data_IF_221982511646
#
_entry.id   IF_221982511646
#
_cell.length_a   1.000
_cell.length_b   1.000
_cell.length_c   1.000
_cell.angle_alpha   90.00
_cell.angle_beta   90.00
_cell.angle_gamma   90.00
#
_symmetry.space_group_name_H-M   'P 1'
#
loop_
_entity.id
_entity.type
_entity.pdbx_description
1 polymer ?
#
# COMPACT_ATOMS: atom_id res chain seq x y z
N UNK A 1 29.36 -8.22 -1.74
CA UNK A 1 28.16 -8.63 -1.48
C UNK A 1 28.92 -10.15 -1.80
N UNK A 2 28.51 -10.84 -0.18
CA UNK A 2 28.38 -12.32 0.16
C UNK A 2 27.48 -12.77 -0.87
N UNK A 3 28.11 -13.83 -1.31
CA UNK A 3 27.36 -14.89 -1.79
C UNK A 3 26.42 -16.22 -0.33
N UNK A 4 25.37 -15.65 -0.32
CA UNK A 4 25.00 -16.51 0.02
C UNK A 4 25.20 -18.14 -0.24
N UNK A 5 26.18 -18.48 0.04
CA UNK A 5 26.30 -20.32 0.73
C UNK A 5 24.82 -21.27 0.74
N UNK A 6 23.81 -21.42 0.41
CA UNK A 6 22.45 -22.13 0.47
C UNK A 6 23.47 -23.59 0.53
N UNK A 7 23.78 -24.08 1.97
CA UNK A 7 24.67 -24.90 2.43
C UNK A 7 23.69 -26.32 2.18
N UNK A 8 24.31 -27.21 1.01
CA UNK A 8 23.57 -28.43 0.16
C UNK A 8 23.17 -29.52 1.51
N UNK A 9 22.12 -30.07 1.01
CA UNK A 9 21.46 -31.20 2.29
C UNK A 9 22.85 -32.28 2.42
N UNK A 10 23.18 -32.71 3.49
CA UNK A 10 24.02 -33.76 3.85
C UNK A 10 23.90 -34.78 3.11
N UNK A 11 24.81 -35.35 3.04
CA UNK A 11 24.96 -36.56 1.99
C UNK A 11 24.30 -38.24 2.08
N UNK A 12 23.32 -37.90 3.24
CA UNK A 12 22.28 -39.00 3.86
C UNK A 12 21.00 -38.97 3.03
N UNK A 13 20.61 -38.48 1.81
CA UNK A 13 19.42 -38.26 1.07
C UNK A 13 19.55 -38.80 -0.18
N UNK A 14 20.18 -40.15 -0.34
CA UNK A 14 19.81 -40.73 -1.37
C UNK A 14 18.45 -41.05 -1.61
N UNK A 15 17.48 -40.68 -2.71
CA UNK A 15 15.76 -40.55 -2.75
C UNK A 15 15.43 -41.90 -2.49
N UNK A 16 15.80 -43.11 -2.49
CA UNK A 16 15.38 -44.05 -2.24
C UNK A 16 15.89 -44.76 -1.03
N UNK A 17 16.46 -44.33 -0.23
CA UNK A 17 16.98 -44.80 1.30
C UNK A 17 16.32 -45.44 1.75
N UNK A 18 16.57 -46.56 2.22
CA UNK A 18 15.21 -47.51 3.24
C UNK A 18 14.18 -48.26 2.04
N UNK A 19 14.19 -48.19 0.86
CA UNK A 19 14.27 -49.51 -0.28
C UNK A 19 15.19 -50.43 -0.04
N UNK A 20 14.51 -51.52 -0.16
CA UNK A 20 15.09 -52.57 -0.13
C UNK A 20 15.76 -53.21 -1.74
N UNK A 21 17.01 -54.03 -1.62
CA UNK A 21 17.28 -54.37 -3.05
C UNK A 21 16.18 -54.49 -3.82
N UNK A 22 15.50 -55.67 -3.91
CA UNK A 22 14.25 -56.45 -4.92
C UNK A 22 13.36 -55.09 -4.86
N UNK A 23 12.73 -53.93 -3.85
CA UNK A 23 11.99 -52.69 -4.58
C UNK A 23 12.61 -52.28 -5.02
N UNK A 24 14.07 -51.94 -5.21
CA UNK A 24 14.61 -50.89 -5.88
C UNK A 24 14.94 -51.62 -7.33
N UNK A 25 14.75 -53.22 -7.55
CA UNK A 25 14.95 -53.53 -8.73
C UNK A 25 13.18 -53.76 -9.32
N UNK A 26 12.20 -53.74 -8.46
CA UNK A 26 10.81 -53.73 -8.84
C UNK A 26 10.40 -52.48 -9.51
N UNK A 27 11.19 -51.01 -9.05
CA UNK A 27 10.65 -49.74 -9.18
C UNK A 27 11.72 -49.88 -10.58
N UNK A 28 12.78 -50.05 -10.93
CA UNK A 28 13.54 -49.76 -11.89
C UNK A 28 13.24 -49.96 -12.72
N UNK A 29 12.82 -51.59 -13.22
CA UNK A 29 12.26 -52.58 -14.13
C UNK A 29 10.76 -51.67 -14.40
N UNK A 30 9.77 -51.10 -13.73
CA UNK A 30 8.78 -50.34 -14.34
C UNK A 30 8.74 -48.64 -15.02
N UNK A 31 9.86 -48.34 -13.42
CA UNK A 31 10.22 -46.64 -14.14
C UNK A 31 10.82 -46.50 -14.97
N UNK A 32 10.96 -45.03 -15.77
CA UNK A 32 11.43 -44.74 -17.13
C UNK A 32 12.99 -44.00 -16.56
N UNK A 33 13.98 -44.14 -16.93
CA UNK A 33 15.42 -43.26 -16.51
C UNK A 33 15.28 -42.79 -17.42
N UNK A 34 15.50 -40.94 -17.42
CA UNK A 34 16.03 -40.20 -18.49
C UNK A 34 17.53 -39.55 -17.98
N UNK A 35 18.09 -39.64 -19.26
CA UNK A 35 19.47 -39.00 -18.91
C UNK A 35 19.15 -38.06 -19.69
N UNK A 36 20.10 -37.13 -19.36
CA UNK A 36 20.36 -35.77 -19.52
C UNK A 36 21.81 -35.54 -20.01
N UNK A 37 21.50 -34.51 -20.62
CA UNK A 37 23.68 -34.00 -20.96
C UNK A 37 23.15 -32.56 -20.22
N UNK A 38 24.68 -32.24 -19.99
CA UNK A 38 24.84 -30.72 -19.61
C UNK A 38 24.33 -29.29 -20.46
N UNK A 39 23.42 -28.55 -19.59
CA UNK A 39 22.97 -27.54 -20.82
C UNK A 39 21.55 -28.21 -21.05
N UNK A 40 20.91 -29.24 -20.89
CA UNK A 40 19.43 -29.67 -21.51
C UNK A 40 18.48 -29.36 -20.82
N UNK A 41 17.43 -28.70 -21.64
CA UNK A 41 16.13 -28.46 -20.84
C UNK A 41 15.96 -29.78 -20.51
N UNK A 42 14.98 -30.29 -19.50
CA UNK A 42 14.36 -31.54 -18.84
C UNK A 42 12.83 -31.10 -19.28
N UNK A 43 12.66 -29.97 -18.37
CA UNK A 43 11.05 -30.16 -18.23
C UNK A 43 10.83 -28.22 -18.53
N UNK A 44 9.96 -28.13 -19.54
CA UNK A 44 9.86 -26.57 -19.87
C UNK A 44 8.66 -25.91 -18.97
N UNK A 45 8.45 -25.25 -18.59
CA UNK A 45 7.34 -23.61 -18.01
C UNK A 45 6.09 -24.08 -19.25
N UNK A 46 4.92 -24.34 -18.81
CA UNK A 46 3.57 -23.87 -19.67
C UNK A 46 3.20 -25.61 -20.28
N UNK A 47 4.18 -26.20 -20.14
CA UNK A 47 3.91 -27.99 -20.19
C UNK A 47 2.61 -28.37 -18.98
N UNK A 48 1.95 -29.35 -19.40
CA UNK A 48 1.10 -30.46 -18.71
C UNK A 48 1.52 -31.65 -18.65
N UNK A 49 1.87 -31.91 -17.68
CA UNK A 49 2.07 -33.14 -16.86
C UNK A 49 2.00 -33.47 -15.48
N UNK A 50 1.44 -34.72 -14.88
CA UNK A 50 1.51 -35.45 -13.71
C UNK A 50 2.59 -36.10 -13.11
N UNK A 51 3.69 -35.46 -13.72
CA UNK A 51 5.12 -36.61 -12.94
C UNK A 51 6.02 -36.33 -12.06
N UNK A 52 6.54 -36.87 -11.20
CA UNK A 52 7.32 -36.53 -10.25
C UNK A 52 8.52 -36.87 -10.57
N UNK A 53 9.36 -36.34 -10.32
CA UNK A 53 11.02 -36.74 -11.11
C UNK A 53 11.95 -36.76 -9.62
N UNK A 54 12.91 -37.40 -9.81
CA UNK A 54 13.71 -37.61 -8.94
C UNK A 54 15.04 -37.98 -9.63
N UNK A 55 16.13 -37.23 -8.78
CA UNK A 55 17.27 -37.10 -9.50
C UNK A 55 18.67 -38.14 -8.70
N UNK A 56 18.48 -39.30 -9.84
CA UNK A 56 18.85 -40.50 -9.23
C UNK A 56 20.66 -39.81 -9.03
N UNK A 57 21.23 -39.22 -9.74
CA UNK A 57 22.94 -39.01 -10.08
C UNK A 57 23.06 -37.59 -10.97
N UNK A 58 23.66 -36.40 -10.67
CA UNK A 58 23.74 -35.46 -11.29
C UNK A 58 23.40 -33.92 -10.69
N UNK A 59 22.70 -32.70 -11.43
CA UNK A 59 22.45 -31.70 -10.66
C UNK A 59 21.77 -30.97 -11.93
N UNK A 60 20.30 -30.40 -11.36
CA UNK A 60 19.88 -29.55 -12.38
C UNK A 60 19.41 -28.27 -11.56
N UNK A 61 19.44 -27.36 -12.46
CA UNK A 61 18.71 -25.83 -11.70
C UNK A 61 17.07 -25.59 -12.12
N UNK A 62 16.61 -24.90 -11.55
CA UNK A 62 14.86 -24.54 -11.45
C UNK A 62 15.45 -23.34 -12.38
N UNK A 63 14.61 -22.80 -12.59
CA UNK A 63 14.59 -21.12 -13.41
C UNK A 63 13.26 -20.53 -13.92
N UNK A 64 13.10 -19.28 -13.42
CA UNK A 64 11.84 -18.59 -13.34
C UNK A 64 12.07 -17.23 -14.80
N UNK A 65 11.02 -17.10 -15.41
CA UNK A 65 11.18 -15.59 -15.70
C UNK A 65 11.40 -15.76 -17.61
N UNK A 66 11.16 -14.85 -18.16
CA UNK A 66 11.36 -14.78 -19.87
C UNK A 66 12.92 -14.99 -20.63
N UNK A 67 13.20 -15.81 -21.56
CA UNK A 67 14.74 -15.89 -21.67
C UNK A 67 15.73 -14.80 -21.51
N UNK A 68 15.18 -13.80 -21.23
CA UNK A 68 15.96 -12.02 -21.29
C UNK A 68 16.28 -12.02 -19.82
N UNK A 69 15.62 -12.73 -18.48
CA UNK A 69 15.72 -12.56 -17.39
C UNK A 69 15.60 -13.68 -16.45
N UNK A 70 16.00 -14.28 -17.04
CA UNK A 70 15.85 -16.14 -16.11
C UNK A 70 16.73 -15.76 -15.33
N UNK A 71 16.40 -16.36 -13.73
CA UNK A 71 16.46 -16.23 -12.73
C UNK A 71 16.34 -17.63 -12.27
N UNK A 72 17.45 -18.25 -11.81
CA UNK A 72 17.47 -19.22 -10.84
C UNK A 72 16.89 -19.35 -9.37
N UNK A 73 16.45 -19.83 -8.81
CA UNK A 73 15.22 -20.33 -8.17
C UNK A 73 15.73 -21.25 -7.17
N UNK A 74 16.21 -22.17 -7.41
CA UNK A 74 16.72 -23.39 -6.62
C UNK A 74 17.93 -23.98 -7.80
N UNK A 75 18.58 -24.77 -6.80
CA UNK A 75 19.76 -26.15 -7.77
C UNK A 75 19.25 -27.12 -6.66
N UNK A 76 18.77 -28.54 -7.74
CA UNK A 76 18.37 -30.00 -6.88
C UNK A 76 19.57 -30.88 -7.28
N UNK A 77 20.13 -31.38 -6.39
CA UNK A 77 21.78 -32.53 -6.58
C UNK A 77 20.46 -33.94 -6.26
N UNK A 78 21.43 -35.00 -6.55
CA UNK A 78 21.34 -36.59 -6.40
C UNK A 78 20.06 -36.69 -4.89
N UNK A 79 19.30 -37.78 -4.86
CA UNK A 79 18.01 -37.79 -3.91
C UNK A 79 16.83 -36.49 -4.02
N UNK A 80 16.96 -35.23 -4.78
CA UNK A 80 16.54 -34.40 -4.72
C UNK A 80 14.98 -34.79 -6.14
N UNK A 81 14.13 -34.38 -5.40
CA UNK A 81 12.80 -34.31 -5.86
C UNK A 81 12.21 -33.16 -6.90
N UNK A 82 11.98 -33.42 -7.61
CA UNK A 82 11.49 -32.41 -8.90
C UNK A 82 10.39 -32.48 -9.11
N UNK A 83 9.21 -31.06 -9.18
CA UNK A 83 7.89 -31.21 -9.70
C UNK A 83 6.58 -32.17 -8.23
N UNK A 84 7.28 -32.32 -7.30
CA UNK A 84 6.42 -32.44 -6.33
C UNK A 84 4.77 -31.86 -6.01
N UNK A 85 4.89 -30.84 -6.62
CA UNK A 85 3.17 -30.38 -6.68
C UNK A 85 2.52 -31.13 -8.16
N UNK A 86 3.33 -31.26 -8.61
CA UNK A 86 2.27 -32.73 -9.81
C UNK A 86 1.63 -32.99 -9.42
N UNK A 87 2.22 -34.12 -8.12
CA UNK A 87 1.17 -35.16 -7.52
C UNK A 87 0.11 -34.38 -6.78
N UNK A 88 0.47 -33.29 -6.05
CA UNK A 88 -1.24 -32.37 -5.88
C UNK A 88 -2.29 -31.85 -6.44
N UNK A 89 -1.94 -32.09 -7.89
CA UNK A 89 -3.21 -31.97 -8.75
C UNK A 89 -3.16 -30.70 -9.47
N UNK A 90 -1.87 -29.67 -9.57
CA UNK A 90 -1.80 -28.68 -10.33
C UNK A 90 -1.07 -29.11 -11.76
N UNK A 91 -1.38 -29.63 -12.94
CA UNK A 91 -0.58 -29.71 -13.92
C UNK A 91 -0.23 -28.81 -14.67
N UNK A 92 -0.04 -27.28 -14.12
CA UNK A 92 0.63 -26.62 -15.40
C UNK A 92 1.77 -26.25 -14.48
N UNK A 93 3.25 -26.26 -15.13
CA UNK A 93 4.59 -26.25 -15.08
C UNK A 93 4.80 -24.95 -14.98
N UNK A 94 5.48 -24.27 -13.81
CA UNK A 94 5.46 -22.71 -13.29
C UNK A 94 7.04 -22.94 -13.45
N UNK A 95 7.79 -23.44 -13.78
CA UNK A 95 8.98 -23.27 -14.11
C UNK A 95 9.90 -24.20 -15.16
N UNK A 96 10.98 -24.12 -15.89
CA UNK A 96 11.63 -24.80 -16.41
C UNK A 96 12.89 -25.26 -15.54
N UNK A 97 13.35 -27.08 -16.17
CA UNK A 97 14.21 -27.79 -15.58
C UNK A 97 15.37 -27.62 -16.43
N UNK A 98 16.45 -27.40 -15.70
CA UNK A 98 17.66 -27.55 -16.88
C UNK A 98 18.88 -28.39 -16.22
N UNK A 99 19.45 -29.43 -16.89
CA UNK A 99 21.02 -30.35 -15.95
C UNK A 99 22.26 -29.25 -15.90
N UNK A 100 22.95 -28.91 -15.16
CA UNK A 100 24.10 -28.29 -15.02
C UNK A 100 24.98 -29.52 -15.16
N UNK A 101 24.44 -30.51 -15.06
CA UNK A 101 25.96 -31.51 -15.50
C UNK A 101 25.54 -33.01 -16.25
N UNK A 102 26.10 -33.73 -16.67
CA UNK A 102 25.23 -34.92 -16.93
C UNK A 102 24.57 -35.77 -15.61
N UNK A 103 23.08 -36.16 -15.84
CA UNK A 103 21.94 -35.79 -14.84
C UNK A 103 21.32 -37.52 -15.30
N UNK A 104 20.83 -38.30 -14.30
CA UNK A 104 19.97 -39.61 -14.68
C UNK A 104 18.67 -39.14 -13.79
N UNK A 105 17.85 -39.38 -13.98
CA UNK A 105 16.01 -38.78 -13.65
C UNK A 105 15.40 -39.81 -13.45
N UNK A 106 15.07 -40.66 -12.38
CA UNK A 106 13.46 -41.40 -12.33
C UNK A 106 12.62 -40.61 -12.39
N UNK A 107 11.41 -41.14 -13.60
CA UNK A 107 9.98 -40.67 -13.91
C UNK A 107 9.21 -41.31 -13.36
N UNK A 108 8.05 -40.81 -12.25
CA UNK A 108 7.31 -41.66 -11.46
C UNK A 108 5.68 -41.09 -12.04
N UNK A 109 4.76 -41.61 -12.56
CA UNK A 109 3.82 -41.09 -12.76
C UNK A 109 2.46 -42.08 -11.87
N UNK A 110 1.38 -41.59 -11.41
CA UNK A 110 0.66 -42.74 -10.87
C UNK A 110 0.74 -44.05 -10.96
N UNK A 111 0.36 -44.51 -12.60
CA UNK A 111 0.41 -45.42 -13.22
C UNK A 111 1.55 -46.58 -12.93
N UNK A 112 2.69 -45.92 -12.75
CA UNK A 112 3.94 -46.30 -12.79
C UNK A 112 3.63 -46.96 -11.21
N UNK A 113 3.54 -45.94 -10.45
CA UNK A 113 3.47 -46.49 -8.76
C UNK A 113 2.66 -47.69 -9.00
N UNK A 114 1.19 -47.22 -9.05
CA UNK A 114 -0.01 -48.51 -8.94
C UNK A 114 0.30 -49.97 -9.49
N UNK A 115 1.23 -49.93 -10.93
CA UNK A 115 1.67 -51.39 -11.34
C UNK A 115 2.34 -51.78 -10.19
N UNK A 116 3.17 -51.34 -9.41
CA UNK A 116 4.22 -51.87 -8.07
C UNK A 116 3.23 -52.90 -7.55
N UNK A 117 4.14 -53.55 -6.95
CA UNK A 117 3.80 -54.51 -5.89
C UNK A 117 3.55 -53.79 -4.50
N UNK A 118 2.27 -54.09 -3.95
CA UNK A 118 1.82 -53.33 -3.04
C UNK A 118 2.68 -53.03 -1.76
N UNK A 119 3.45 -53.53 -1.18
CA UNK A 119 4.64 -53.35 -0.47
C UNK A 119 5.86 -52.10 -0.93
N UNK A 120 6.05 -52.27 -2.14
CA UNK A 120 6.95 -51.23 -2.94
C UNK A 120 5.99 -49.90 -3.01
N UNK A 121 4.70 -50.28 -3.76
CA UNK A 121 4.16 -49.02 -3.38
C UNK A 121 4.36 -48.32 -2.17
N UNK A 122 3.65 -48.70 -0.87
CA UNK A 122 3.44 -48.15 0.02
C UNK A 122 5.19 -47.53 0.33
N UNK A 123 6.18 -48.22 0.43
CA UNK A 123 7.63 -48.02 0.26
C UNK A 123 8.10 -46.70 -0.16
N UNK A 124 7.68 -46.47 -1.59
CA UNK A 124 7.50 -45.11 -2.52
C UNK A 124 6.95 -44.56 -1.64
N UNK A 125 5.36 -44.25 -1.64
CA UNK A 125 4.84 -43.21 -0.98
C UNK A 125 5.29 -42.86 0.32
N UNK A 126 5.71 -43.44 1.11
CA UNK A 126 5.93 -43.36 2.55
C UNK A 126 7.36 -42.76 2.16
N UNK A 127 8.10 -42.47 1.25
CA UNK A 127 9.11 -41.76 1.18
C UNK A 127 9.37 -40.44 0.14
N UNK A 128 8.37 -40.87 -0.72
CA UNK A 128 7.90 -39.62 -1.65
C UNK A 128 7.10 -38.48 0.11
N UNK A 129 6.38 -38.98 0.39
CA UNK A 129 5.90 -37.68 1.75
C UNK A 129 6.99 -37.68 2.43
N UNK A 130 8.45 -38.19 3.02
CA UNK A 130 9.40 -37.98 3.54
C UNK A 130 9.74 -37.05 3.04
N UNK A 131 10.11 -36.90 1.53
CA UNK A 131 10.88 -35.85 1.00
C UNK A 131 10.25 -34.74 0.78
N UNK A 132 8.70 -34.83 0.16
CA UNK A 132 7.71 -33.97 0.61
C UNK A 132 7.63 -32.66 1.70
N UNK A 133 7.74 -33.26 3.11
CA UNK A 133 8.05 -32.86 4.51
C UNK A 133 9.50 -32.12 4.31
N UNK A 134 10.10 -32.95 3.97
CA UNK A 134 11.59 -32.31 4.41
C UNK A 134 11.48 -30.94 3.16
N UNK A 135 10.80 -30.54 1.99
CA UNK A 135 11.11 -29.73 1.57
C UNK A 135 10.03 -28.62 1.66
N UNK A 136 8.91 -28.98 2.34
CA UNK A 136 8.08 -27.77 3.04
C UNK A 136 8.75 -27.53 4.29
N UNK A 137 9.51 -27.88 4.90
CA UNK A 137 10.26 -27.08 6.05
C UNK A 137 11.37 -26.41 5.43
N UNK A 138 11.94 -26.80 4.89
CA UNK A 138 12.94 -25.77 3.91
C UNK A 138 12.33 -24.55 3.45
N UNK A 139 11.44 -24.71 2.73
CA UNK A 139 10.57 -23.64 2.47
C UNK A 139 10.15 -22.82 3.19
N UNK A 140 9.06 -23.09 4.46
CA UNK A 140 8.98 -22.33 5.99
C UNK A 140 10.56 -21.91 6.24
N UNK A 141 11.62 -22.31 6.31
CA UNK A 141 12.53 -21.49 6.83
C UNK A 141 13.18 -20.79 5.69
N UNK A 142 12.96 -20.75 4.48
CA UNK A 142 13.59 -19.77 4.04
C UNK A 142 12.20 -18.50 3.95
N UNK A 143 10.98 -18.74 4.05
CA UNK A 143 10.29 -17.70 3.84
C UNK A 143 10.42 -17.27 5.55
N UNK A 144 10.53 -17.83 6.53
CA UNK A 144 11.05 -17.01 7.88
C UNK A 144 12.21 -16.14 7.99
N UNK A 145 13.07 -16.74 7.16
CA UNK A 145 14.50 -15.57 6.94
C UNK A 145 13.90 -14.63 5.90
N UNK A 146 13.11 -14.81 5.11
CA UNK A 146 12.44 -13.73 4.09
C UNK A 146 11.94 -12.56 4.92
N UNK A 147 10.87 -13.26 5.62
CA UNK A 147 10.74 -11.92 6.72
C UNK A 147 10.89 -11.28 7.71
N UNK A 148 11.90 -12.20 8.79
CA UNK A 148 12.92 -11.48 9.21
C UNK A 148 13.36 -10.65 8.87
N UNK A 149 14.71 -10.36 7.24
CA UNK A 149 15.19 -9.57 6.53
C UNK A 149 14.11 -8.46 6.02
N UNK A 150 13.14 -9.02 5.75
CA UNK A 150 12.15 -7.66 5.42
C UNK A 150 11.68 -6.50 6.51
N UNK A 151 11.66 -7.01 7.99
CA UNK A 151 11.35 -6.53 8.66
C UNK A 151 12.46 -5.81 9.14
N UNK A 152 13.96 -6.18 8.90
CA UNK A 152 15.16 -5.54 9.19
C UNK A 152 14.91 -4.37 8.46
N UNK A 153 15.03 -4.52 7.15
CA UNK A 153 14.66 -3.40 5.74
C UNK A 153 13.74 -2.30 6.36
N UNK A 154 12.48 -2.60 7.00
CA UNK A 154 11.70 -1.84 7.47
C UNK A 154 12.31 -0.94 8.38
N UNK A 155 12.91 -1.67 9.31
CA UNK A 155 13.40 -0.70 10.58
C UNK A 155 15.33 0.50 10.09
N UNK A 156 15.34 -0.10 8.84
CA UNK A 156 16.56 0.29 8.47
C UNK A 156 15.53 1.75 7.95
N UNK A 157 14.72 1.67 7.35
CA UNK A 157 14.12 2.60 6.57
C UNK A 157 13.85 3.70 7.67
N UNK A 158 12.99 3.40 8.41
CA UNK A 158 12.69 4.21 9.46
C UNK A 158 14.11 4.98 10.17
N UNK A 159 14.67 4.13 10.92
CA UNK A 159 15.83 5.02 11.56
C UNK A 159 16.19 5.82 10.08
N UNK A 160 16.83 5.39 8.86
CA UNK A 160 17.19 6.48 7.89
C UNK A 160 17.16 7.83 7.48
N UNK A 161 15.31 7.28 7.96
CA UNK A 161 14.46 8.97 7.76
C UNK A 161 14.35 9.57 8.61
N UNK A 162 14.03 8.72 10.13
CA UNK A 162 13.86 9.23 11.39
C UNK A 162 14.61 10.94 11.77
N UNK A 163 16.25 10.57 11.50
CA UNK A 163 16.81 11.39 11.90
C UNK A 163 17.34 12.80 11.26
N UNK A 164 16.16 12.50 9.95
CA UNK A 164 15.87 13.84 9.23
C UNK A 164 15.26 15.12 9.85
N UNK A 165 14.67 15.32 11.12
CA UNK A 165 14.37 15.89 12.13
C UNK A 165 15.57 16.93 12.67
N UNK A 166 15.86 17.54 11.25
CA UNK A 166 16.90 18.78 11.50
C UNK A 166 16.25 20.08 12.59
N UNK A 167 17.13 20.24 13.47
CA UNK A 167 17.13 21.72 14.16
C UNK A 167 16.61 22.99 12.80
N UNK A 168 16.59 22.91 11.99
CA UNK A 168 16.56 23.87 10.90
C UNK A 168 14.57 24.53 10.90
N UNK A 169 13.81 23.45 11.38
CA UNK A 169 12.96 24.10 11.92
C UNK A 169 12.38 24.97 13.13
N UNK A 170 13.67 24.78 14.05
CA UNK A 170 13.12 26.02 15.13
C UNK A 170 13.73 27.34 14.77
N UNK A 171 14.62 27.28 13.97
CA UNK A 171 15.13 28.45 13.42
C UNK A 171 14.20 29.66 12.93
N UNK A 172 15.19 30.80 13.89
CA UNK A 172 14.35 32.15 13.99
C UNK A 172 13.73 32.60 12.47
N UNK A 173 14.56 32.45 11.35
CA UNK A 173 14.09 32.64 10.11
C UNK A 173 12.81 31.59 9.69
N UNK A 174 12.30 30.60 10.02
CA UNK A 174 10.85 29.88 9.65
C UNK A 174 10.46 30.38 10.57
N UNK A 175 10.26 30.32 11.84
CA UNK A 175 9.23 31.31 13.14
C UNK A 175 9.04 32.46 12.39
N UNK A 176 9.86 33.40 11.81
CA UNK A 176 9.26 34.84 11.51
C UNK A 176 8.36 34.74 10.24
N UNK A 177 8.54 34.04 9.62
CA UNK A 177 7.71 33.97 8.03
C UNK A 177 6.35 33.03 8.92
N UNK A 178 6.57 31.60 9.79
CA UNK A 178 5.33 31.17 9.92
C UNK A 178 4.45 32.38 10.50
N UNK A 179 4.93 33.08 11.27
CA UNK A 179 4.30 34.69 12.19
C UNK A 179 3.71 35.75 11.03
N UNK A 180 4.38 35.56 9.83
CA UNK A 180 3.71 36.38 8.60
C UNK A 180 2.59 36.00 8.13
N UNK A 181 2.49 35.05 8.04
CA UNK A 181 1.15 34.05 7.24
C UNK A 181 0.12 34.31 7.35
N UNK A 182 -1.12 34.77 7.16
CA UNK A 182 -2.44 35.15 7.83
C UNK A 182 -2.99 33.90 8.75
N UNK A 183 -3.60 34.36 9.28
CA UNK A 183 -4.29 33.50 10.46
C UNK A 183 -5.68 32.97 9.92
N UNK A 184 -5.97 31.61 10.21
CA UNK A 184 -7.18 31.02 9.70
C UNK A 184 -8.45 32.37 10.05
N UNK A 185 -9.33 32.88 9.77
CA UNK A 185 -10.63 33.33 10.27
C UNK A 185 -11.04 32.80 11.31
N UNK A 186 -11.17 33.73 12.13
CA UNK A 186 -11.74 33.11 13.54
C UNK A 186 -12.98 32.22 13.36
N UNK A 187 -13.89 32.09 12.56
CA UNK A 187 -14.66 31.17 12.35
C UNK A 187 -14.37 29.93 12.13
N UNK A 188 -13.28 29.68 11.34
CA UNK A 188 -12.82 28.54 11.11
C UNK A 188 -11.99 27.86 12.23
N UNK A 189 -11.59 28.58 12.76
CA UNK A 189 -10.99 28.01 14.29
C UNK A 189 -11.99 27.56 15.24
N UNK A 190 -13.11 28.52 15.54
CA UNK A 190 -14.64 28.12 16.32
C UNK A 190 -15.12 27.10 15.92
N UNK A 191 -15.29 26.58 14.46
CA UNK A 191 -16.08 25.53 13.80
C UNK A 191 -15.28 24.05 14.59
N UNK A 192 -13.89 24.04 15.11
CA UNK A 192 -13.10 22.84 15.08
C UNK A 192 -13.73 22.14 16.00
N UNK A 193 -15.17 22.28 16.67
CA UNK A 193 -15.49 21.73 17.52
C UNK A 193 -17.11 20.73 17.34
N UNK A 194 -17.09 19.98 17.77
CA UNK A 194 -18.51 19.10 17.32
C UNK A 194 -19.67 20.06 17.78
N UNK A 195 -20.33 20.41 16.72
CA UNK A 195 -21.16 21.41 17.20
C UNK A 195 -22.42 20.98 16.72
N UNK A 196 -23.82 20.44 17.18
CA UNK A 196 -25.00 20.08 16.64
C UNK A 196 -25.49 21.15 15.47
N UNK A 197 -25.76 20.10 14.40
CA UNK A 197 -26.28 21.20 13.32
C UNK A 197 -26.97 22.50 13.46
N UNK A 198 -27.62 22.66 14.19
CA UNK A 198 -28.66 23.90 14.57
C UNK A 198 -27.53 25.20 15.08
N UNK A 199 -26.67 24.61 15.74
CA UNK A 199 -25.75 25.82 16.47
C UNK A 199 -24.95 26.13 15.39
N UNK A 200 -24.36 24.87 14.03
CA UNK A 200 -23.37 25.79 12.95
C UNK A 200 -24.66 26.58 12.21
N UNK A 201 -25.49 26.22 11.88
CA UNK A 201 -26.53 27.45 10.92
C UNK A 201 -26.62 28.45 11.63
N UNK A 202 -26.61 28.80 13.37
CA UNK A 202 -27.09 29.99 13.75
C UNK A 202 -25.52 30.47 13.64
N UNK A 203 -24.89 30.18 13.76
CA UNK A 203 -23.11 30.88 14.03
C UNK A 203 -22.82 31.47 12.70
N UNK A 204 -23.30 30.80 11.58
CA UNK A 204 -22.95 30.76 10.53
C UNK A 204 -23.69 32.26 10.12
N UNK A 205 -24.99 31.86 10.70
CA UNK A 205 -26.13 33.43 10.23
C UNK A 205 -25.76 34.81 10.79
N UNK A 206 -25.23 34.37 12.07
CA UNK A 206 -24.87 35.72 12.67
C UNK A 206 -23.37 36.71 12.35
N UNK A 207 -22.68 35.47 11.23
CA UNK A 207 -21.91 36.57 10.32
C UNK A 207 -22.15 36.45 9.30
N UNK A 208 -22.62 37.81 8.49
CA UNK A 208 -22.87 37.74 7.25
C UNK A 208 -22.11 37.58 5.98
N UNK A 209 -20.80 37.86 6.50
CA UNK A 209 -19.52 37.31 5.77
C UNK A 209 -19.96 36.07 5.69
N UNK A 210 -19.51 35.15 6.39
CA UNK A 210 -19.67 33.83 6.28
C UNK A 210 -21.26 33.38 5.50
N UNK A 211 -22.21 33.72 5.71
CA UNK A 211 -23.54 33.75 4.97
C UNK A 211 -22.64 33.67 3.47
N UNK A 212 -22.61 35.32 3.17
CA UNK A 212 -21.81 35.49 1.65
C UNK A 212 -21.02 34.50 1.29
N UNK A 213 -20.04 34.38 1.71
CA UNK A 213 -18.94 33.36 1.21
C UNK A 213 -20.12 31.97 1.15
N UNK A 214 -20.33 31.24 2.01
CA UNK A 214 -21.28 30.11 1.64
C UNK A 214 -22.05 30.09 0.26
N UNK A 215 -22.89 30.83 0.49
CA UNK A 215 -23.67 31.03 -0.44
C UNK A 215 -22.79 31.32 -2.37
N UNK A 216 -21.61 32.07 -1.97
CA UNK A 216 -20.86 32.66 -3.21
C UNK A 216 -20.56 30.84 -3.73
N UNK A 217 -19.60 30.20 -2.29
CA UNK A 217 -19.11 29.05 -2.89
C UNK A 217 -19.96 28.01 -3.55
N UNK A 218 -21.43 27.78 -3.00
CA UNK A 218 -22.19 26.69 -3.30
C UNK A 218 -22.51 27.07 -4.63
N UNK A 219 -23.32 28.42 -5.19
CA UNK A 219 -23.35 29.00 -6.59
C UNK A 219 -22.39 29.11 -7.52
N UNK A 220 -21.15 28.46 -7.09
CA UNK A 220 -19.96 28.53 -7.98
C UNK A 220 -19.98 27.60 -9.35
N UNK A 221 -19.80 27.87 -10.04
CA UNK A 221 -19.41 26.65 -11.03
C UNK A 221 -19.18 25.58 -10.26
N UNK A 222 -18.33 25.32 -9.69
CA UNK A 222 -17.44 24.21 -9.02
C UNK A 222 -18.65 23.09 -7.81
N UNK A 223 -20.09 24.05 -7.62
CA UNK A 223 -21.05 22.69 -7.23
C UNK A 223 -21.95 22.55 -8.39
N UNK A 224 -22.32 23.70 -9.57
CA UNK A 224 -22.63 23.36 -10.73
C UNK A 224 -24.58 22.77 -10.25
N UNK A 225 -24.99 23.49 -9.31
CA UNK A 225 -26.63 23.63 -9.10
C UNK A 225 -27.23 24.20 -9.87
N UNK A 226 -28.20 23.72 -10.48
CA UNK A 226 -29.40 24.01 -11.47
C UNK A 226 -29.83 25.02 -11.31
N UNK A 227 -30.24 25.01 -9.67
CA UNK A 227 -30.84 26.67 -9.54
C UNK A 227 -29.78 27.07 -8.16
N UNK A 228 -29.81 28.89 -8.70
CA UNK A 228 -29.40 28.94 -7.13
C UNK A 228 -29.75 29.21 -5.69
N UNK A 229 -28.71 28.83 -4.84
CA UNK A 229 -29.29 28.58 -3.47
C UNK A 229 -29.41 29.98 -2.78
N UNK A 230 -30.61 30.27 -2.04
CA UNK A 230 -30.49 31.55 -1.56
C UNK A 230 -30.26 31.78 -0.01
N UNK A 231 -30.06 30.91 0.57
CA UNK A 231 -30.46 30.82 2.21
C UNK A 231 -29.34 29.74 2.44
N UNK A 232 -28.98 30.13 3.69
CA UNK A 232 -27.66 28.66 4.48
C UNK A 232 -28.76 27.57 5.12
N UNK A 233 -29.96 28.01 5.45
CA UNK A 233 -31.05 26.39 5.72
C UNK A 233 -31.22 26.04 4.67
N UNK A 234 -31.59 26.47 3.26
CA UNK A 234 -31.75 25.69 2.47
C UNK A 234 -29.96 24.99 1.49
N UNK A 235 -28.73 25.60 2.30
CA UNK A 235 -27.18 24.78 1.81
C UNK A 235 -27.36 23.58 2.56
N UNK A 236 -27.73 23.77 3.85
CA UNK A 236 -27.62 22.63 4.13
C UNK A 236 -28.68 21.51 4.96
N UNK A 237 -29.83 21.79 4.62
CA UNK A 237 -30.94 20.86 3.62
C UNK A 237 -30.35 20.17 2.62
N UNK A 238 -29.52 20.97 1.52
CA UNK A 238 -29.36 19.92 0.45
C UNK A 238 -28.01 19.57 0.42
N UNK A 239 -26.69 20.09 0.91
CA UNK A 239 -25.48 19.44 1.16
C UNK A 239 -24.79 18.56 2.84
N UNK A 240 -26.35 19.00 3.56
CA UNK A 240 -25.91 18.52 4.91
C UNK A 240 -24.65 18.99 5.59
N UNK A 241 -25.06 19.37 6.92
CA UNK A 241 -24.15 19.70 7.88
C UNK A 241 -22.77 20.01 7.46
N UNK A 242 -22.16 18.81 7.31
CA UNK A 242 -20.50 17.98 6.93
C UNK A 242 -19.83 18.65 5.95
N UNK A 243 -20.61 19.08 4.74
CA UNK A 243 -20.48 19.48 3.67
C UNK A 243 -20.35 21.06 3.73
N UNK A 244 -20.95 21.74 4.45
CA UNK A 244 -20.97 22.75 4.42
C UNK A 244 -20.23 23.48 5.35
N UNK A 245 -19.71 22.55 6.58
CA UNK A 245 -18.44 22.84 7.60
C UNK A 245 -17.35 22.85 6.86
N UNK A 246 -17.09 21.68 5.85
CA UNK A 246 -15.79 21.70 4.75
C UNK A 246 -15.37 22.69 3.84
N UNK A 247 -16.84 23.07 3.89
CA UNK A 247 -17.15 24.46 2.32
C UNK A 247 -16.35 25.50 3.19
N UNK A 248 -16.82 25.53 4.76
CA UNK A 248 -16.39 27.22 5.21
C UNK A 248 -14.80 26.70 5.27
N UNK A 249 -14.28 26.00 5.83
CA UNK A 249 -12.81 25.49 6.43
C UNK A 249 -11.95 25.85 5.21
N UNK A 250 -12.69 25.09 4.18
CA UNK A 250 -11.68 25.54 2.56
C UNK A 250 -11.91 26.60 2.47
N UNK A 251 -12.74 27.25 2.21
CA UNK A 251 -12.73 29.23 1.38
C UNK A 251 -11.90 29.80 3.08
N UNK A 252 -11.75 29.20 4.37
CA UNK A 252 -10.77 29.71 5.23
C UNK A 252 -9.53 29.83 4.98
N UNK A 253 -8.92 28.25 4.53
CA UNK A 253 -7.86 28.32 3.90
C UNK A 253 -7.78 28.56 2.62
N UNK A 254 -8.53 28.52 1.94
CA UNK A 254 -8.03 29.16 0.57
C UNK A 254 -7.53 30.78 0.42
N UNK A 255 -8.22 31.57 1.55
CA UNK A 255 -8.04 32.78 1.83
C UNK A 255 -6.38 33.07 2.50
N UNK A 256 -5.71 32.05 3.28
CA UNK A 256 -4.57 32.12 3.35
C UNK A 256 -3.58 32.09 2.53
N UNK A 257 -3.84 31.36 1.47
CA UNK A 257 -3.26 30.67 0.44
C UNK A 257 -3.17 31.86 -0.44
N UNK A 258 -1.63 32.23 -1.13
CA UNK A 258 -1.09 33.10 -2.24
C UNK A 258 -2.38 32.59 -3.26
N UNK A 259 -2.78 33.93 -4.14
CA UNK A 259 -2.96 33.73 -5.46
C UNK A 259 -2.93 33.38 -6.49
N UNK A 260 -1.89 32.26 -7.40
CA UNK A 260 -1.09 31.94 -7.78
C UNK A 260 -1.91 30.73 -8.75
N UNK A 261 -1.84 30.32 -9.45
CA UNK A 261 -2.02 28.67 -10.10
C UNK A 261 -1.12 27.35 -9.44
N UNK A 262 -0.11 27.63 -8.54
CA UNK A 262 0.01 26.39 -8.02
C UNK A 262 -0.96 26.23 -6.80
N UNK A 263 -1.00 27.50 -6.20
CA UNK A 263 -1.92 27.01 -4.77
C UNK A 263 -3.39 26.58 -5.06
N UNK A 264 -3.80 27.25 -5.88
CA UNK A 264 -5.46 26.88 -6.73
C UNK A 264 -5.19 25.18 -7.13
N UNK A 265 -4.30 24.90 -7.73
CA UNK A 265 -4.13 23.30 -7.77
C UNK A 265 -3.78 22.39 -6.48
N UNK A 266 -3.49 23.00 -5.84
CA UNK A 266 -3.00 22.27 -4.07
C UNK A 266 -3.85 22.73 -3.48
N UNK A 267 -5.02 23.47 -3.53
CA UNK A 267 -5.92 23.84 -2.66
C UNK A 267 -7.24 22.95 -2.94
N UNK A 268 -7.17 22.71 -4.33
CA UNK A 268 -8.10 21.64 -5.39
C UNK A 268 -8.10 20.06 -4.62
N UNK A 269 -6.41 19.68 -4.89
CA UNK A 269 -6.20 18.75 -4.62
C UNK A 269 -6.45 18.54 -2.95
N UNK A 270 -5.88 18.97 -2.08
CA UNK A 270 -6.64 19.26 -0.44
C UNK A 270 -8.27 19.01 -0.30
N UNK A 271 -8.86 19.73 -1.47
CA UNK A 271 -10.27 19.56 -0.94
C UNK A 271 -10.87 18.27 -1.99
N UNK A 272 -10.28 17.75 -3.02
CA UNK A 272 -10.71 16.62 -3.03
C UNK A 272 -10.20 15.11 -2.04
N UNK A 273 -9.33 15.41 -1.63
CA UNK A 273 -8.60 14.52 -0.90
C UNK A 273 -9.19 14.67 0.51
N UNK A 274 -9.80 15.91 1.23
CA UNK A 274 -10.52 15.89 2.41
C UNK A 274 -12.29 15.20 1.90
N UNK A 275 -12.84 15.33 1.00
CA UNK A 275 -13.77 14.63 0.58
C UNK A 275 -13.84 13.01 0.46
N UNK A 276 -12.60 12.10 -0.04
CA UNK A 276 -12.24 10.75 -0.07
C UNK A 276 -11.90 10.57 1.42
N UNK A 277 -11.33 10.83 2.33
CA UNK A 277 -11.26 10.85 3.65
C UNK A 277 -11.90 10.89 4.17
N UNK A 278 -12.78 11.41 4.29
CA UNK A 278 -14.49 12.15 4.83
C UNK A 278 -15.28 10.44 4.75
N UNK A 279 -15.41 9.88 3.00
CA UNK A 279 -15.69 8.86 2.75
C UNK A 279 -15.43 7.78 3.19
N UNK A 280 -14.27 7.61 3.39
CA UNK A 280 -13.12 6.05 4.35
C UNK A 280 -13.84 6.30 5.54
N UNK A 281 -13.83 7.45 6.21
CA UNK A 281 -13.94 7.58 7.39
C UNK A 281 -15.38 6.95 8.01
N UNK A 282 -16.26 7.29 6.92
CA UNK A 282 -18.01 6.83 7.09
C UNK A 282 -17.86 5.51 7.09
N UNK A 283 -16.72 4.76 5.67
CA UNK A 283 -17.26 3.13 5.56
C UNK A 283 -16.57 2.50 6.42
N UNK A 284 -15.42 3.24 6.87
CA UNK A 284 -14.50 2.18 7.88
C UNK A 284 -14.77 2.33 9.03
N UNK A 285 -16.12 2.98 9.27
CA UNK A 285 -16.61 3.13 10.93
C UNK A 285 -15.56 3.99 11.83
N UNK A 286 -14.20 4.53 11.69
CA UNK A 286 -13.30 4.39 12.21
C UNK A 286 -13.41 5.97 12.53
N UNK A 287 -12.34 6.38 13.41
CA UNK A 287 -12.30 8.45 13.51
C UNK A 287 -13.96 9.10 13.45
N UNK A 288 -13.47 10.49 13.67
CA UNK A 288 -14.54 11.27 13.25
C UNK A 288 -14.51 12.08 11.89
N UNK A 289 -15.56 11.66 10.93
CA UNK A 289 -15.30 12.13 9.66
C UNK A 289 -14.88 13.58 9.28
N UNK A 290 -15.49 14.57 10.08
CA UNK A 290 -14.90 15.70 10.16
C UNK A 290 -14.22 16.28 10.68
N UNK A 291 -13.55 15.77 11.63
CA UNK A 291 -11.66 16.19 11.49
C UNK A 291 -10.85 15.43 10.44
N UNK A 292 -11.26 14.39 10.51
CA UNK A 292 -10.29 13.67 9.09
C UNK A 292 -10.57 14.64 8.05
N UNK A 293 -11.71 14.90 7.50
CA UNK A 293 -12.17 16.26 6.35
C UNK A 293 -11.41 17.13 6.64
N UNK A 294 -11.06 17.91 8.03
CA UNK A 294 -10.63 18.99 7.83
C UNK A 294 -8.72 18.38 7.97
N UNK A 295 -8.58 17.63 8.38
CA UNK A 295 -6.94 17.35 8.55
C UNK A 295 -6.23 16.84 6.64
N UNK A 296 -7.45 16.43 5.86
CA UNK A 296 -7.82 16.36 4.77
C UNK A 296 -7.87 17.72 3.65
N UNK A 297 -8.08 18.61 4.41
CA UNK A 297 -8.32 20.07 3.63
C UNK A 297 -6.59 21.02 3.92
N UNK A 298 -6.16 20.15 5.29
CA UNK A 298 -4.84 21.30 5.74
C UNK A 298 -3.04 20.38 5.59
N UNK A 299 -3.75 19.39 5.54
CA UNK A 299 -2.37 18.23 4.78
C UNK A 299 -1.48 19.10 4.24
N UNK A 300 -1.18 20.26 3.23
CA UNK A 300 -0.38 20.54 2.25
C UNK A 300 -0.23 22.06 2.61
N UNK A 301 -0.72 21.96 3.86
CA UNK A 301 -0.99 24.04 4.35
C UNK A 301 0.82 24.16 4.58
N UNK A 302 1.92 23.29 5.02
CA UNK A 302 3.03 23.50 4.63
C UNK A 302 3.97 24.37 3.40
N UNK A 303 3.19 23.78 2.42
CA UNK A 303 4.01 24.89 1.60
C UNK A 303 3.57 26.44 1.58
N UNK A 304 2.41 26.64 2.21
CA UNK A 304 2.63 28.10 2.31
C UNK A 304 4.16 28.64 2.73
N UNK A 305 4.46 28.01 3.50
CA UNK A 305 5.62 28.16 4.26
C UNK A 305 6.98 28.05 3.77
N UNK A 306 6.85 27.05 2.76
CA UNK A 306 7.91 26.94 1.96
C UNK A 306 8.08 27.97 0.62
N UNK A 307 6.54 28.31 0.72
CA UNK A 307 6.91 29.19 -1.05
C UNK A 307 7.27 30.70 -0.46
N UNK A 308 6.75 31.17 0.75
CA UNK A 308 7.66 32.50 1.38
C UNK A 308 8.54 32.45 2.02
N UNK A 309 9.46 31.33 1.88
CA UNK A 309 10.52 31.07 2.14
C UNK A 309 11.20 31.13 0.79
N UNK A 310 11.06 30.39 -0.28
CA UNK A 310 11.69 30.61 -1.42
C UNK A 310 11.63 32.39 -1.96
N UNK A 311 10.06 32.95 -1.48
CA UNK A 311 10.19 34.08 -2.08
C UNK A 311 10.91 35.35 -1.32
N UNK A 312 11.47 35.29 -0.52
CA UNK A 312 12.22 35.80 0.46
C UNK A 312 13.18 35.59 0.17
N UNK A 313 13.68 34.23 0.14
CA UNK A 313 15.32 34.05 -0.13
C UNK A 313 15.67 32.89 -1.22
N UNK A 314 15.77 33.58 -2.02
CA UNK A 314 15.64 32.93 -3.67
C UNK A 314 16.52 32.22 -3.74
N UNK A 315 18.07 32.83 -3.08
CA UNK A 315 19.20 32.37 -3.42
C UNK A 315 19.55 30.92 -2.39
N UNK A 316 18.53 30.72 -2.23
CA UNK A 316 18.43 29.68 -0.46
C UNK A 316 17.27 28.16 -1.05
N UNK A 317 16.77 28.61 -2.31
CA UNK A 317 15.31 27.60 -2.87
C UNK A 317 15.63 26.10 -3.16
N UNK A 318 17.06 25.65 -3.39
CA UNK A 318 17.76 24.71 -3.23
C UNK A 318 17.57 23.89 -2.21
N UNK A 319 17.86 24.37 -0.76
CA UNK A 319 17.78 23.96 0.29
C UNK A 319 16.30 24.50 1.11
N UNK A 320 15.46 25.21 0.90
CA UNK A 320 14.26 25.09 0.95
C UNK A 320 13.29 23.93 0.82
N UNK A 321 13.91 23.66 -0.58
CA UNK A 321 13.12 22.83 -1.41
C UNK A 321 13.09 21.12 -0.28
N UNK A 322 13.60 20.98 0.10
CA UNK A 322 14.13 19.73 0.70
C UNK A 322 13.53 19.81 2.54
N UNK A 323 13.09 21.15 2.49
CA UNK A 323 12.44 21.05 3.95
C UNK A 323 10.82 20.39 4.24
N UNK A 324 11.10 19.42 5.26
CA UNK A 324 9.97 19.11 5.36
C UNK A 324 8.69 19.51 5.29
N UNK A 325 7.64 19.38 4.55
CA UNK A 325 6.52 20.35 4.60
C UNK A 325 5.59 19.67 5.79
N UNK A 326 5.43 18.79 5.97
CA UNK A 326 4.71 18.55 6.83
C UNK A 326 5.21 19.00 8.24
N UNK A 327 6.29 19.20 8.96
CA UNK A 327 6.58 19.50 9.46
C UNK A 327 6.83 21.25 9.93
N UNK A 328 6.55 21.86 8.66
CA UNK A 328 6.36 23.24 8.61
C UNK A 328 4.99 23.88 8.66
N UNK A 329 4.11 22.78 8.21
CA UNK A 329 2.33 22.51 8.36
C UNK A 329 1.89 22.21 9.57
N UNK A 330 2.71 21.87 10.33
CA UNK A 330 2.32 21.08 11.93
C UNK A 330 2.83 23.03 12.56
N UNK A 331 3.89 23.00 12.46
CA UNK A 331 4.38 24.47 13.32
C UNK A 331 3.57 25.63 12.88
N UNK A 332 3.00 25.84 11.63
CA UNK A 332 2.26 26.71 11.13
C UNK A 332 0.61 26.52 12.03
N UNK A 333 0.17 25.00 12.20
CA UNK A 333 -1.16 25.19 12.66
C UNK A 333 -1.59 25.21 14.24
N UNK A 334 -0.08 24.72 14.53
CA UNK A 334 0.23 24.96 16.20
C UNK A 334 0.14 26.88 16.68
N UNK A 335 0.72 27.28 15.53
CA UNK A 335 0.73 28.80 16.18
C UNK A 335 -0.71 29.21 15.27
N UNK A 336 -1.12 28.95 14.94
CA UNK A 336 -2.61 29.21 14.34
C UNK A 336 -3.49 28.37 15.73
N UNK A 337 -2.84 27.90 16.69
CA UNK A 337 -3.44 27.73 18.18
C UNK A 337 -4.72 26.26 17.70
N UNK A 338 -4.90 25.65 16.32
CA UNK A 338 -5.88 24.61 16.32
C UNK A 338 -4.99 23.46 16.89
N UNK A 339 -6.23 22.48 17.21
CA UNK A 339 -6.16 21.48 18.79
C UNK A 339 -5.24 20.62 17.94
N UNK A 340 -4.55 19.91 18.68
CA UNK A 340 -3.60 19.36 19.18
C UNK A 340 -3.51 17.65 17.65
N UNK A 341 -4.39 17.01 17.92
CA UNK A 341 -5.17 16.42 17.16
C UNK A 341 -4.73 16.73 15.38
N UNK A 342 -5.27 17.73 15.09
CA UNK A 342 -5.18 18.37 13.79
C UNK A 342 -3.71 18.29 13.45
N UNK A 343 -2.59 19.53 14.24
CA UNK A 343 -1.38 19.76 13.59
C UNK A 343 -0.31 18.62 13.97
N UNK A 344 -0.45 17.64 14.94
CA UNK A 344 -0.18 16.47 14.84
C UNK A 344 -0.43 15.44 14.12
N UNK A 345 -1.21 15.40 13.40
CA UNK A 345 -1.89 14.74 12.32
C UNK A 345 -0.59 15.20 10.98
N UNK A 346 -0.68 16.29 10.58
CA UNK A 346 0.15 17.23 9.78
C UNK A 346 1.39 16.24 10.02
N UNK A 347 2.14 16.44 11.33
CA UNK A 347 3.03 16.12 11.22
C UNK A 347 3.39 14.66 10.99
N UNK A 348 3.06 13.66 11.51
CA UNK A 348 3.04 12.33 10.93
C UNK A 348 2.45 12.15 9.48
N UNK A 349 2.09 12.78 8.74
CA UNK A 349 1.14 12.37 7.77
C UNK A 349 2.03 11.67 6.76
N UNK A 350 3.61 11.79 6.43
CA UNK A 350 4.03 11.01 5.58
C UNK A 350 4.80 9.61 6.26
N UNK A 351 4.45 9.56 7.50
CA UNK A 351 5.45 8.25 8.07
C UNK A 351 4.77 7.00 6.98
N UNK A 352 3.48 6.94 7.11
CA UNK A 352 3.17 5.14 6.47
C UNK A 352 3.93 5.28 5.03
N UNK A 353 4.37 5.69 4.21
CA UNK A 353 5.27 6.03 3.36
C UNK A 353 6.89 5.65 3.72
N UNK A 354 7.50 5.57 4.92
CA UNK A 354 8.55 4.71 5.74
C UNK A 354 8.44 4.56 6.63
N UNK A 355 7.40 3.81 7.35
CA UNK A 355 7.14 3.51 9.10
C UNK A 355 5.95 2.81 9.67
N UNK A 356 5.85 1.58 9.98
CA UNK A 356 4.82 0.75 10.71
C UNK A 356 3.70 1.49 11.42
N UNK A 357 3.00 1.70 11.37
CA UNK A 357 2.14 2.68 12.20
C UNK A 357 2.15 2.51 14.24
N UNK A 358 3.10 1.21 14.35
CA UNK A 358 3.69 1.27 15.46
C UNK A 358 4.86 2.68 16.40
N UNK A 359 5.37 3.41 14.97
CA UNK A 359 5.65 4.98 15.46
C UNK A 359 4.89 5.95 15.31
N UNK A 360 3.90 6.10 14.85
CA UNK A 360 2.64 6.91 15.49
C UNK A 360 2.04 6.79 16.73
N UNK A 361 1.94 8.04 17.56
CA UNK A 361 0.84 8.10 18.20
C UNK A 361 -0.46 7.25 18.18
N UNK A 362 -1.10 6.24 19.05
CA UNK A 362 -2.71 5.68 18.95
C UNK A 362 -2.93 6.47 18.62
N UNK A 363 -3.30 7.71 18.96
CA UNK A 363 -4.37 8.78 18.79
C UNK A 363 -4.62 9.32 17.70
N UNK A 364 -3.70 9.29 16.82
CA UNK A 364 -3.28 9.50 15.60
C UNK A 364 -3.50 8.47 14.21
N UNK A 365 -2.87 7.20 14.47
CA UNK A 365 -3.03 6.22 13.83
C UNK A 365 -4.55 5.85 12.71
N UNK A 366 -5.91 6.09 12.83
CA UNK A 366 -6.74 5.95 11.98
C UNK A 366 -6.25 7.20 11.11
N UNK A 367 -6.28 8.52 11.90
CA UNK A 367 -6.18 9.71 10.65
C UNK A 367 -4.97 9.50 9.78
N UNK A 368 -4.15 9.28 10.02
CA UNK A 368 -3.18 8.98 9.47
C UNK A 368 -3.42 7.93 8.08
N UNK A 369 -4.02 6.96 8.67
CA UNK A 369 -4.31 5.79 7.63
C UNK A 369 -5.18 5.87 6.70
N UNK A 370 -6.29 6.76 7.28
CA UNK A 370 -7.15 7.62 6.59
C UNK A 370 -6.96 7.93 5.51
N UNK A 371 -6.11 9.55 5.44
CA UNK A 371 -5.60 10.30 4.80
C UNK A 371 -4.68 9.20 4.08
N UNK A 372 -3.80 8.61 4.61
CA UNK A 372 -2.76 8.06 3.43
C UNK A 372 -3.54 7.10 2.24
N UNK A 373 -4.50 6.34 2.95
CA UNK A 373 -5.51 5.63 1.90
C UNK A 373 -6.26 6.22 0.78
N UNK A 374 -6.75 7.55 1.32
CA UNK A 374 -7.22 8.82 0.13
C UNK A 374 -6.35 8.86 -0.60
N UNK A 375 -5.12 9.61 -0.44
CA UNK A 375 -4.03 9.36 -1.69
C UNK A 375 -3.99 8.67 -2.64
N UNK A 376 -3.94 7.21 -1.88
CA UNK A 376 -3.56 6.10 -2.32
C UNK A 376 -4.92 5.84 -3.67
N UNK A 377 -6.26 5.86 -2.80
CA UNK A 377 -7.61 5.95 -3.82
C UNK A 377 -7.17 6.87 -4.85
N UNK A 378 -6.95 8.49 -4.33
CA UNK A 378 -6.86 9.03 -5.38
C UNK A 378 -5.83 8.90 -6.34
N UNK A 379 -5.03 8.27 -6.43
CA UNK A 379 -4.07 8.29 -7.46
C UNK A 379 -4.44 7.33 -7.89
N UNK A 380 -5.30 6.01 -7.80
CA UNK A 380 -6.07 5.02 -8.39
C UNK A 380 -7.02 5.57 -9.42
N UNK A 381 -7.74 6.45 -8.72
CA UNK A 381 -9.19 7.20 -9.64
C UNK A 381 -8.69 7.74 -10.82
N UNK A 382 -7.11 8.64 -10.40
CA UNK A 382 -6.22 9.73 -11.51
C UNK A 382 -5.86 8.40 -12.73
N UNK A 383 -5.88 7.16 -12.60
CA UNK A 383 -5.09 6.28 -13.41
C UNK A 383 -3.87 6.08 -13.38
N UNK A 384 -2.67 6.64 -12.35
CA UNK A 384 -1.72 7.07 -12.14
C UNK A 384 -1.22 5.31 -12.36
N UNK A 385 -0.14 5.44 -13.50
CA UNK A 385 0.60 3.88 -13.42
C UNK A 385 1.31 4.09 -12.23
N UNK A 386 2.22 5.11 -11.89
CA UNK A 386 3.36 5.25 -11.73
C UNK A 386 3.24 5.31 -10.32
N UNK A 387 2.84 4.58 -8.99
CA UNK A 387 2.69 5.11 -7.72
C UNK A 387 3.54 5.81 -7.18
N UNK A 388 3.08 6.68 -6.70
CA UNK A 388 3.41 7.96 -6.47
C UNK A 388 4.20 8.24 -4.88
N UNK A 389 3.19 7.12 -4.23
CA UNK A 389 3.88 7.32 -2.86
C UNK A 389 4.03 5.53 -2.26
N UNK A 390 4.66 5.64 -1.50
CA UNK A 390 5.54 4.05 -1.00
C UNK A 390 4.23 3.35 -0.32
N UNK A 391 4.17 2.06 -0.61
CA UNK A 391 3.10 1.25 -0.21
C UNK A 391 3.81 -0.06 0.60
N UNK A 392 5.64 0.39 0.99
CA UNK A 392 5.86 -0.81 2.03
C UNK A 392 5.31 -1.05 2.94
N UNK A 393 4.33 -0.42 3.45
CA UNK A 393 3.95 -0.56 4.66
C UNK A 393 2.47 -0.54 4.82
N UNK A 394 1.53 -0.43 3.24
CA UNK A 394 0.00 -0.43 3.21
C UNK A 394 -0.53 -1.97 3.97
N UNK A 395 -0.28 -2.72 3.79
CA UNK A 395 -0.91 -3.92 4.78
C UNK A 395 -0.73 -3.83 6.56
N UNK A 396 -0.37 -2.83 6.58
CA UNK A 396 0.03 -3.02 8.35
C UNK A 396 -1.19 -1.57 8.44
N UNK A 397 -1.30 -0.79 7.43
CA UNK A 397 -2.19 0.03 7.79
C UNK A 397 -3.49 -0.16 7.46
N UNK A 398 -3.59 -1.06 6.62
CA UNK A 398 -5.24 -1.83 6.39
C UNK A 398 -5.53 -2.27 7.16
N UNK A 399 -4.63 -3.24 8.43
CA UNK A 399 -4.79 -4.04 9.19
C UNK A 399 -5.38 -2.91 10.37
N UNK A 400 -5.16 -1.95 10.56
CA UNK A 400 -5.86 -0.82 11.39
C UNK A 400 -7.47 -0.52 10.91
N UNK A 401 -8.42 -1.05 9.74
CA UNK A 401 -8.95 -0.78 9.31
C UNK A 401 -10.30 -1.99 9.49
N UNK A 402 -11.91 -1.91 9.25
CA UNK A 402 -12.76 -3.28 9.01
C UNK A 402 -11.72 -3.58 8.07
N UNK A 403 -11.19 -3.15 6.63
CA UNK A 403 -11.07 -4.01 5.27
C UNK A 403 -9.93 -4.63 5.75
N UNK A 404 -9.50 -5.71 6.64
CA UNK A 404 -8.24 -7.02 6.59
C UNK A 404 -8.82 -7.64 5.65
N UNK A 405 -7.62 -7.78 5.10
CA UNK A 405 -7.45 -8.89 4.20
C UNK A 405 -7.85 -7.99 2.68
N UNK A 406 -8.27 -6.96 2.46
CA UNK A 406 -8.88 -6.71 1.43
C UNK A 406 -7.71 -5.99 0.61
N UNK A 407 -7.51 -5.56 -0.70
CA UNK A 407 -6.36 -4.88 -1.43
C UNK A 407 -7.17 -3.53 -1.41
N UNK A 408 -5.95 -2.83 -1.61
CA UNK A 408 -6.38 -1.30 -2.35
C UNK A 408 -7.46 -0.91 -3.17
N UNK A 409 -7.08 -2.02 -4.72
CA UNK A 409 -8.13 -1.99 -5.31
C UNK A 409 -9.61 -2.44 -4.89
N UNK A 410 -9.60 -3.52 -4.08
CA UNK A 410 -11.19 -3.90 -3.67
C UNK A 410 -11.55 -2.73 -2.62
N UNK A 411 -10.92 -2.04 -1.63
CA UNK A 411 -11.36 -0.67 -0.52
C UNK A 411 -12.23 0.08 -1.92
N UNK A 412 -10.86 0.59 -2.88
CA UNK A 412 -11.68 1.75 -3.47
C UNK A 412 -12.67 1.24 -4.46
N UNK A 413 -12.80 0.41 -4.65
CA UNK A 413 -14.01 -0.19 -5.96
C UNK A 413 -15.17 -0.83 -5.64
N UNK A 414 -14.70 -1.31 -4.55
CA UNK A 414 -16.09 -2.18 -4.07
C UNK A 414 -16.89 -1.02 -2.44
N UNK A 415 -15.84 -0.45 -1.95
CA UNK A 415 -16.41 0.45 -0.07
C UNK A 415 -16.55 1.87 -0.94
N UNK A 416 -15.40 2.45 -1.29
CA UNK A 416 -15.32 4.07 -1.20
C UNK A 416 -16.17 4.15 -2.88
N UNK A 417 -15.92 4.11 -3.87
CA UNK A 417 -16.77 4.15 -4.82
C UNK A 417 -18.16 4.07 -4.91
N UNK A 418 -18.45 3.20 -4.62
CA UNK A 418 -20.35 3.23 -4.60
C UNK A 418 -21.09 4.13 -3.47
N UNK A 419 -20.48 4.49 -2.13
CA UNK A 419 -21.01 5.22 -1.46
C UNK A 419 -20.35 6.39 -1.98
N UNK A 420 -19.37 7.11 -2.93
CA UNK A 420 -19.53 8.21 -3.12
C UNK A 420 -20.14 8.88 -4.16
N UNK A 421 -20.58 7.60 -5.35
CA UNK A 421 -21.58 7.27 -6.51
C UNK A 421 -22.92 8.57 -5.94
N UNK A 422 -23.35 7.63 -4.69
CA UNK A 422 -24.76 7.58 -4.22
C UNK A 422 -24.43 9.27 -3.51
N UNK A 423 -23.20 10.26 -3.05
CA UNK A 423 -23.33 11.28 -2.79
C UNK A 423 -22.81 11.82 -3.68
N UNK A 424 -22.67 11.67 -5.02
CA UNK A 424 -21.89 12.35 -6.37
C UNK A 424 -22.45 14.00 -6.54
N UNK A 425 -23.90 14.18 -6.42
CA UNK A 425 -24.23 15.60 -6.79
C UNK A 425 -23.97 16.79 -6.01
N UNK A 426 -23.81 16.07 -4.43
CA UNK A 426 -23.08 17.16 -3.24
C UNK A 426 -21.29 17.44 -3.84
N UNK A 427 -21.05 16.77 -4.03
CA UNK A 427 -19.72 16.98 -4.49
C UNK A 427 -19.49 17.89 -5.76
N UNK A 428 -18.06 18.58 -5.73
CA UNK A 428 -17.45 19.15 -6.30
C UNK A 428 -17.04 18.94 -7.77
N UNK A 429 -17.55 19.91 -8.81
CA UNK A 429 -17.45 19.40 -10.26
C UNK A 429 -16.05 18.25 -10.52
N UNK A 430 -15.06 18.81 -10.63
CA UNK A 430 -13.95 17.97 -10.42
C UNK A 430 -13.67 16.60 -9.83
N UNK A 431 -14.26 16.32 -8.41
CA UNK A 431 -14.49 15.38 -8.50
C UNK A 431 -15.59 14.28 -8.64
N UNK A 432 -17.04 14.98 -9.13
CA UNK A 432 -17.64 14.34 -9.61
C UNK A 432 -16.98 13.79 -11.10
N UNK A 433 -16.59 14.66 -11.97
CA UNK A 433 -16.02 14.11 -13.26
C UNK A 433 -14.86 12.75 -12.90
N UNK A 434 -13.98 12.80 -12.05
CA UNK A 434 -13.02 11.73 -11.03
C UNK A 434 -13.87 10.85 -11.49
N UNK A 435 -15.12 10.94 -10.57
CA UNK A 435 -15.99 9.38 -9.68
C UNK A 435 -16.37 9.26 -10.90
N UNK A 436 -17.06 9.75 -12.35
CA UNK A 436 -17.43 9.59 -13.61
C UNK A 436 -16.78 8.59 -14.38
N UNK A 437 -15.51 8.71 -14.31
CA UNK A 437 -14.51 8.27 -15.39
C UNK A 437 -14.31 7.34 -14.60
N UNK A 438 -15.08 6.66 -13.78
CA UNK A 438 -14.53 5.38 -12.85
C UNK A 438 -16.07 4.55 -12.88
N UNK A 439 -16.93 4.97 -13.26
CA UNK A 439 -17.80 3.97 -13.72
C UNK A 439 -18.32 4.09 -14.90
#
# INVERSE_FOLDING_TARGET
MPKSKMTQPDDQTSAFKGLSERELIDLSSRAKIDKLQAGEIYLKKGALDQMVFVILDGKVKIIQGPKAKQKTIAVISKGGLIEAMAVAGDPLRKTSVIATEPTRVIALDKGTVDSLNEKTQLSVYKRLAHLLDGHIRLLKKSENNLLSKNMQLKEDIFNYRSPLKTDFHQSEMIKGIIKKVPRLPAFATTLSGQLPTKDLVDQIKRDPALVAIVLKTINSAFYSFQKKIADIHHAVVLLGFEQIYQVVIAEGIRRTMPNTPKFKTLHLHSEIISHIAFMLSLESRHGHPAEIASFGLLHEIGQIVIQLLEDQNPRLAALIKVLDQAQLGSLLLKEWNLPDVLWKSVEFQSYPEFSSPHHIPEELRYNITLLYLSHLCYDLFQGNKKQTRSTTFLDEYIELTNWQGMTLEEIAREQLLPAMVKKSKTYPLPLRQLIEKQT
#
